data_IF_196510796408
#
_entry.id   IF_196510796408
#
_cell.length_a   1.000
_cell.length_b   1.000
_cell.length_c   1.000
_cell.angle_alpha   90.00
_cell.angle_beta   90.00
_cell.angle_gamma   90.00
#
_symmetry.space_group_name_H-M   'P 1'
#
loop_
_entity.id
_entity.type
_entity.pdbx_description
1 polymer ?
#
# COMPACT_ATOMS: atom_id res chain seq x y z
N UNK A 1 -30.71 52.95 -38.10
CA UNK A 1 -29.55 53.34 -38.89
C UNK A 1 -28.59 53.82 -38.09
N UNK A 2 -27.67 52.63 -37.73
CA UNK A 2 -25.97 52.45 -37.46
C UNK A 2 -25.45 53.31 -36.54
N UNK A 3 -25.08 52.58 -36.00
CA UNK A 3 -23.69 52.04 -35.92
C UNK A 3 -23.15 51.60 -34.40
N UNK A 4 -23.06 49.72 -34.92
CA UNK A 4 -22.11 49.22 -33.45
C UNK A 4 -20.56 49.95 -33.19
N UNK A 5 -19.70 50.04 -31.97
CA UNK A 5 -18.96 50.44 -32.11
C UNK A 5 -18.44 49.13 -30.68
N UNK A 6 -17.90 47.95 -31.30
CA UNK A 6 -17.57 46.77 -30.14
C UNK A 6 -15.52 47.01 -30.40
N UNK A 7 -15.55 47.64 -28.98
CA UNK A 7 -14.06 47.69 -28.61
C UNK A 7 -14.15 46.44 -27.08
N UNK A 8 -13.94 45.34 -27.70
CA UNK A 8 -12.64 44.33 -27.09
C UNK A 8 -12.12 44.80 -25.65
N UNK A 9 -13.30 43.97 -24.85
CA UNK A 9 -12.29 43.66 -23.28
C UNK A 9 -12.39 41.77 -23.43
N UNK A 10 -11.90 41.69 -24.04
CA UNK A 10 -12.14 39.66 -24.28
C UNK A 10 -11.75 39.68 -22.61
N UNK A 11 -12.32 39.01 -22.11
CA UNK A 11 -12.28 37.90 -21.00
C UNK A 11 -11.10 36.77 -21.06
N UNK A 12 -9.78 37.11 -20.40
CA UNK A 12 -9.18 35.71 -20.34
C UNK A 12 -9.78 35.12 -19.45
N UNK A 13 -10.54 34.40 -20.31
CA UNK A 13 -10.77 32.70 -19.22
C UNK A 13 -10.09 31.79 -19.44
N UNK A 14 -8.82 31.69 -18.19
CA UNK A 14 -8.09 30.97 -17.70
C UNK A 14 -8.90 29.52 -17.82
N UNK A 15 -8.75 29.35 -18.69
CA UNK A 15 -9.06 27.00 -18.98
C UNK A 15 -8.10 26.91 -18.15
N UNK A 16 -8.46 26.49 -17.13
CA UNK A 16 -7.90 25.82 -15.88
C UNK A 16 -7.92 23.86 -16.76
N UNK A 17 -6.82 23.30 -16.59
CA UNK A 17 -6.60 22.20 -17.24
C UNK A 17 -7.41 21.45 -16.39
N UNK A 18 -8.55 20.89 -17.15
CA UNK A 18 -9.12 19.64 -17.13
C UNK A 18 -7.70 18.36 -16.97
N UNK A 19 -8.00 17.83 -15.58
CA UNK A 19 -6.76 16.59 -15.44
C UNK A 19 -7.28 15.55 -16.32
N UNK A 20 -7.35 15.64 -17.40
CA UNK A 20 -7.66 13.84 -17.95
C UNK A 20 -6.63 12.99 -17.41
N UNK A 21 -7.01 12.32 -17.18
CA UNK A 21 -6.48 11.02 -16.44
C UNK A 21 -6.34 10.48 -17.99
N UNK A 22 -4.73 10.27 -18.07
CA UNK A 22 -4.52 9.49 -19.32
C UNK A 22 -4.73 8.13 -19.54
N UNK A 23 -5.44 7.89 -20.01
CA UNK A 23 -6.06 5.73 -20.36
C UNK A 23 -4.85 5.67 -20.79
N UNK A 24 -3.55 5.01 -20.33
CA UNK A 24 -2.60 4.24 -20.67
C UNK A 24 -3.25 2.94 -21.46
N UNK A 25 -4.29 2.61 -21.33
CA UNK A 25 -4.29 1.64 -22.30
C UNK A 25 -5.00 2.00 -23.60
N UNK A 26 -5.68 3.40 -23.83
CA UNK A 26 -6.12 3.79 -25.14
C UNK A 26 -4.70 4.08 -25.76
N UNK A 27 -3.74 4.94 -25.43
CA UNK A 27 -2.51 5.28 -25.75
C UNK A 27 -1.87 4.28 -26.40
N UNK A 28 -2.03 2.96 -25.25
CA UNK A 28 -1.19 2.01 -26.52
C UNK A 28 -1.82 1.77 -27.48
N UNK A 29 -2.94 1.62 -27.73
CA UNK A 29 -4.27 1.21 -28.75
C UNK A 29 -3.87 2.28 -29.67
N UNK A 30 -3.31 3.31 -29.58
CA UNK A 30 -3.27 4.64 -30.12
C UNK A 30 -1.37 3.94 -31.04
N UNK A 31 -0.96 3.75 -30.43
CA UNK A 31 0.61 3.88 -30.65
C UNK A 31 0.33 2.39 -31.14
N UNK A 32 -0.06 1.33 -31.19
CA UNK A 32 -0.02 0.15 -32.04
C UNK A 32 -0.82 -0.12 -33.63
N UNK A 33 -1.84 0.98 -32.93
CA UNK A 33 -2.44 1.61 -35.01
C UNK A 33 -1.58 2.25 -35.65
N UNK A 34 -0.50 3.02 -35.27
CA UNK A 34 -0.10 4.12 -35.64
C UNK A 34 1.15 3.27 -36.54
N UNK A 35 1.56 4.19 -37.68
CA UNK A 35 2.58 3.79 -38.74
C UNK A 35 4.33 4.90 -38.15
N UNK A 36 4.00 5.67 -37.46
CA UNK A 36 5.15 6.17 -37.32
C UNK A 36 5.98 5.81 -36.22
N UNK A 37 6.21 4.77 -35.78
CA UNK A 37 7.18 3.75 -35.34
C UNK A 37 7.27 3.57 -34.02
N UNK A 38 6.24 4.25 -33.37
CA UNK A 38 5.69 4.29 -31.83
C UNK A 38 5.32 2.19 -31.62
N UNK A 39 4.64 1.58 -32.67
CA UNK A 39 4.28 0.20 -32.73
C UNK A 39 5.50 -0.34 -32.48
N UNK A 40 6.66 0.18 -33.27
CA UNK A 40 7.77 -0.48 -33.45
C UNK A 40 8.67 -0.67 -31.79
N UNK A 41 8.70 0.66 -31.35
CA UNK A 41 9.42 1.29 -30.24
C UNK A 41 8.26 -0.12 -28.78
N UNK A 42 7.37 -0.22 -28.96
CA UNK A 42 6.01 -0.39 -27.83
C UNK A 42 6.58 -2.05 -28.20
N UNK A 43 6.81 -2.88 -29.33
CA UNK A 43 7.28 -4.30 -29.56
C UNK A 43 8.45 -4.55 -29.10
N UNK A 44 9.32 -3.62 -29.39
CA UNK A 44 10.62 -3.83 -28.44
C UNK A 44 11.02 -4.13 -26.92
N UNK A 45 9.86 -2.69 -26.23
CA UNK A 45 9.62 -3.13 -25.15
C UNK A 45 8.90 -3.97 -24.39
N UNK A 46 7.85 -4.46 -25.33
CA UNK A 46 6.84 -5.38 -24.57
C UNK A 46 7.63 -6.82 -24.83
N UNK A 47 8.69 -6.96 -25.80
CA UNK A 47 9.86 -8.17 -25.85
C UNK A 47 10.47 -8.44 -24.45
N UNK A 48 11.30 -7.10 -24.73
CA UNK A 48 12.20 -7.10 -23.67
C UNK A 48 11.11 -7.48 -22.18
N UNK A 49 9.99 -7.06 -21.71
CA UNK A 49 9.59 -6.74 -20.44
C UNK A 49 8.92 -8.54 -20.29
N UNK A 50 8.95 -9.35 -21.30
CA UNK A 50 7.85 -10.93 -21.64
C UNK A 50 8.90 -11.99 -21.46
N UNK A 51 8.72 -13.21 -20.59
CA UNK A 51 9.33 -14.32 -20.33
C UNK A 51 7.60 -15.28 -21.08
N UNK A 52 7.84 -15.68 -21.87
CA UNK A 52 6.68 -17.02 -22.72
C UNK A 52 5.33 -16.74 -22.45
N UNK A 53 5.12 -15.42 -22.84
CA UNK A 53 3.45 -15.03 -22.46
C UNK A 53 3.20 -14.77 -21.33
N UNK A 54 3.76 -14.36 -20.17
CA UNK A 54 3.18 -14.05 -19.02
C UNK A 54 3.92 -13.40 -18.14
N UNK A 55 3.88 -11.80 -18.64
CA UNK A 55 4.43 -10.69 -18.57
C UNK A 55 4.76 -10.23 -16.58
N UNK A 56 4.55 -11.15 -15.79
CA UNK A 56 4.28 -10.97 -14.22
C UNK A 56 6.00 -11.56 -14.07
N UNK A 57 6.75 -12.36 -14.93
CA UNK A 57 8.40 -12.46 -14.79
C UNK A 57 9.16 -11.76 -15.67
N UNK A 58 9.47 -11.06 -15.35
CA UNK A 58 10.55 -10.13 -16.71
C UNK A 58 11.83 -11.25 -16.73
N UNK A 59 12.23 -11.48 -17.57
CA UNK A 59 13.76 -12.15 -18.12
C UNK A 59 14.47 -11.23 -17.67
N UNK A 60 14.68 -9.54 -17.88
CA UNK A 60 15.64 -8.85 -18.13
C UNK A 60 14.86 -7.32 -17.25
N UNK A 61 15.24 -7.00 -16.14
CA UNK A 61 14.84 -6.36 -15.63
C UNK A 61 15.06 -4.95 -15.74
N UNK A 62 16.70 -5.12 -16.12
CA UNK A 62 17.68 -3.77 -16.57
C UNK A 62 17.25 -3.61 -18.33
N UNK A 63 16.90 -4.29 -19.30
CA UNK A 63 16.42 -4.35 -20.22
C UNK A 63 14.98 -4.01 -20.72
N UNK A 64 14.54 -4.41 -20.07
CA UNK A 64 12.80 -3.95 -19.97
C UNK A 64 12.87 -2.36 -19.35
N UNK A 65 13.84 -1.91 -18.13
CA UNK A 65 13.65 -0.50 -17.77
C UNK A 65 14.31 0.68 -18.89
N UNK A 66 15.67 -0.11 -19.07
CA UNK A 66 15.96 0.64 -20.67
C UNK A 66 15.11 1.01 -21.60
N UNK A 67 14.04 -0.11 -22.03
CA UNK A 67 13.07 0.02 -23.25
C UNK A 67 11.93 0.64 -22.91
N UNK A 68 12.03 0.85 -21.43
CA UNK A 68 10.43 1.61 -21.42
C UNK A 68 11.02 3.17 -21.31
N UNK A 69 11.98 3.29 -20.96
CA UNK A 69 12.76 5.01 -21.21
C UNK A 69 12.93 5.07 -22.62
N UNK A 70 12.96 4.45 -23.55
CA UNK A 70 13.35 4.42 -24.78
C UNK A 70 12.04 4.82 -25.61
N UNK A 71 10.86 4.11 -25.08
CA UNK A 71 9.92 4.36 -25.55
C UNK A 71 9.08 5.42 -25.16
N UNK A 72 9.61 6.02 -23.58
CA UNK A 72 8.68 7.53 -23.46
C UNK A 72 9.82 8.49 -23.75
N UNK A 73 10.84 8.68 -24.09
CA UNK A 73 11.45 9.52 -24.96
C UNK A 73 11.44 9.72 -26.25
N UNK A 74 11.04 8.39 -27.16
CA UNK A 74 10.66 8.77 -28.28
C UNK A 74 8.87 8.88 -28.27
N UNK A 75 7.87 8.41 -27.02
CA UNK A 75 6.92 8.76 -27.29
C UNK A 75 6.21 9.08 -25.78
N UNK A 76 6.25 10.70 -25.80
CA UNK A 76 6.27 11.23 -24.79
C UNK A 76 5.13 10.98 -23.82
N UNK A 77 3.89 11.00 -24.09
CA UNK A 77 2.25 10.86 -23.63
C UNK A 77 2.50 9.81 -22.72
N UNK A 78 3.49 8.76 -22.80
CA UNK A 78 3.74 7.33 -22.01
C UNK A 78 4.35 7.95 -20.52
N UNK A 79 5.07 8.99 -20.65
CA UNK A 79 4.94 9.96 -19.32
C UNK A 79 4.54 9.91 -18.23
N UNK A 80 3.32 10.15 -18.03
CA UNK A 80 2.13 9.65 -17.31
C UNK A 80 1.42 8.17 -16.78
N UNK A 81 1.99 7.24 -17.66
CA UNK A 81 2.19 5.90 -17.55
C UNK A 81 3.22 5.33 -16.71
N UNK A 82 4.09 6.00 -16.38
CA UNK A 82 5.24 5.51 -15.26
C UNK A 82 4.56 5.67 -14.13
N UNK A 83 5.17 4.64 -13.04
CA UNK A 83 5.35 4.99 -11.48
C UNK A 83 6.23 4.73 -11.13
N UNK A 84 6.19 5.81 -9.71
CA UNK A 84 7.48 6.27 -9.25
C UNK A 84 8.00 4.95 -8.28
N UNK A 85 9.74 4.39 -8.80
CA UNK A 85 10.01 3.47 -8.31
C UNK A 85 9.45 2.14 -8.27
N UNK A 86 8.56 1.85 -9.37
CA UNK A 86 7.93 0.93 -9.63
C UNK A 86 7.42 0.00 -10.86
N UNK A 87 8.63 -0.68 -11.35
CA UNK A 87 8.74 -1.01 -12.41
C UNK A 87 7.77 -2.06 -12.80
N UNK A 88 7.35 -2.82 -12.02
CA UNK A 88 5.97 -4.01 -12.18
C UNK A 88 4.56 -2.90 -12.49
N UNK A 89 4.37 -2.06 -11.34
CA UNK A 89 3.45 -1.00 -11.78
C UNK A 89 3.40 -0.14 -12.98
N UNK A 90 4.50 0.20 -12.90
CA UNK A 90 4.74 0.37 -14.61
C UNK A 90 4.79 -0.35 -16.03
N UNK A 91 5.21 -1.87 -15.60
CA UNK A 91 4.07 -2.24 -16.92
C UNK A 91 2.89 -2.56 -16.68
N UNK A 92 2.26 -2.53 -15.45
CA UNK A 92 0.96 -3.06 -15.34
C UNK A 92 -0.02 -2.16 -16.05
N UNK A 93 0.32 -0.68 -15.78
CA UNK A 93 -0.46 0.32 -16.28
C UNK A 93 -0.15 0.81 -17.65
N UNK A 94 0.81 0.17 -18.17
CA UNK A 94 1.14 0.47 -19.77
C UNK A 94 0.50 -0.98 -20.46
N UNK A 95 0.65 -2.13 -20.11
CA UNK A 95 0.23 -3.32 -20.96
C UNK A 95 -1.39 -3.66 -20.35
N UNK A 96 -2.09 -2.57 -19.31
CA UNK A 96 -3.50 -2.95 -18.90
C UNK A 96 -3.64 -4.54 -18.01
N UNK A 97 -2.83 -5.03 -18.06
CA UNK A 97 -2.58 -6.25 -17.39
C UNK A 97 -2.18 -6.28 -16.03
N UNK A 98 -3.51 -6.74 -14.82
CA UNK A 98 -2.87 -6.90 -13.61
C UNK A 98 -1.72 -7.77 -13.14
N UNK A 99 -0.32 -7.62 -13.14
CA UNK A 99 0.30 -8.76 -12.29
C UNK A 99 -0.24 -8.60 -10.61
N UNK A 100 0.16 -9.71 -10.22
CA UNK A 100 0.06 -9.50 -8.95
C UNK A 100 1.75 -9.65 -8.64
N UNK A 101 2.13 -9.16 -8.29
CA UNK A 101 3.81 -8.66 -8.32
C UNK A 101 4.07 -9.99 -7.56
N UNK A 102 5.27 -10.57 -7.77
CA UNK A 102 6.20 -11.29 -7.28
C UNK A 102 6.76 -10.90 -6.01
N UNK A 103 6.64 -9.39 -5.59
CA UNK A 103 6.72 -8.87 -4.40
C UNK A 103 5.43 -9.09 -2.91
N UNK A 104 4.46 -9.62 -3.46
CA UNK A 104 3.56 -10.27 -2.89
C UNK A 104 3.85 -11.85 -2.54
N UNK A 105 5.08 -12.29 -3.01
CA UNK A 105 5.97 -13.61 -2.35
C UNK A 105 6.80 -13.22 -1.04
N UNK A 106 6.72 -12.07 -0.81
CA UNK A 106 7.31 -11.88 0.62
C UNK A 106 5.53 -12.75 1.51
N UNK A 107 4.42 -12.51 1.16
CA UNK A 107 3.56 -13.28 1.56
C UNK A 107 3.58 -14.24 1.87
N UNK A 108 4.11 -14.87 0.99
CA UNK A 108 4.48 -16.61 0.25
C UNK A 108 5.59 -17.00 1.60
N UNK A 109 6.75 -15.94 1.62
CA UNK A 109 7.59 -16.02 2.90
C UNK A 109 7.46 -15.88 3.92
N UNK A 110 6.17 -15.41 4.52
CA UNK A 110 5.91 -15.03 5.98
C UNK A 110 4.52 -16.11 5.74
N UNK A 111 4.13 -16.68 5.16
CA UNK A 111 3.16 -18.08 5.04
C UNK A 111 3.67 -18.93 5.00
N UNK A 112 4.97 -19.27 4.53
CA UNK A 112 5.94 -20.24 4.75
C UNK A 112 6.38 -20.39 6.15
N UNK A 113 6.81 -19.31 6.94
CA UNK A 113 7.33 -19.53 8.25
C UNK A 113 6.04 -19.45 9.35
N UNK A 114 4.95 -19.01 8.76
CA UNK A 114 4.17 -19.50 9.96
C UNK A 114 3.58 -20.93 10.02
N UNK A 115 3.47 -21.53 8.83
CA UNK A 115 3.39 -23.25 8.96
C UNK A 115 4.82 -23.87 10.30
N UNK A 116 5.43 -23.00 10.20
CA UNK A 116 6.58 -23.35 11.94
C UNK A 116 5.82 -23.21 12.78
N UNK A 117 5.08 -22.28 13.13
CA UNK A 117 4.18 -21.98 14.29
C UNK A 117 3.75 -22.98 14.88
N UNK A 118 4.04 -23.53 16.28
CA UNK A 118 2.80 -24.25 16.93
C UNK A 118 1.22 -23.51 17.50
N UNK A 119 1.51 -22.17 17.15
CA UNK A 119 -0.20 -21.59 17.40
C UNK A 119 -1.25 -21.95 16.77
N UNK A 120 -1.60 -23.33 15.84
CA UNK A 120 -2.20 -23.60 15.02
C UNK A 120 -3.72 -23.81 15.45
N UNK A 121 -3.78 -24.38 16.60
CA UNK A 121 -5.22 -24.61 17.70
C UNK A 121 -5.76 -23.34 18.22
N UNK A 122 -5.17 -22.50 18.41
CA UNK A 122 -6.05 -21.63 19.20
C UNK A 122 -7.41 -20.32 18.62
N UNK A 123 -7.77 -21.65 18.22
CA UNK A 123 -9.33 -21.33 17.64
C UNK A 123 -10.13 -20.67 18.36
N UNK A 124 -11.47 -19.65 18.24
CA UNK A 124 -11.85 -19.21 19.44
C UNK A 124 -12.22 -19.76 20.94
N UNK A 125 -11.17 -20.07 21.64
CA UNK A 125 -11.20 -20.54 22.84
C UNK A 125 -11.90 -18.93 23.88
N UNK A 126 -12.70 -17.91 23.79
CA UNK A 126 -13.44 -16.82 23.99
C UNK A 126 -12.07 -15.59 24.46
N UNK A 127 -12.70 -14.86 24.90
CA UNK A 127 -11.59 -13.47 24.97
C UNK A 127 -10.88 -14.23 26.17
N UNK A 128 -9.25 -13.76 25.98
CA UNK A 128 -8.15 -14.16 26.75
C UNK A 128 -7.41 -12.94 27.46
N UNK A 129 -6.59 -13.49 28.60
CA UNK A 129 -5.87 -12.35 28.98
C UNK A 129 -4.72 -11.76 27.84
N UNK A 130 -4.68 -10.55 28.13
CA UNK A 130 -3.70 -10.15 27.00
C UNK A 130 -2.48 -10.30 27.55
N UNK A 131 -2.18 -10.85 29.16
CA UNK A 131 -0.56 -11.07 29.79
C UNK A 131 -0.41 -12.48 28.65
N UNK A 132 -1.58 -13.62 28.82
CA UNK A 132 -1.39 -14.45 28.61
C UNK A 132 -1.02 -14.75 26.80
N UNK A 133 -1.77 -14.00 26.39
CA UNK A 133 -1.38 -13.66 24.67
C UNK A 133 -0.32 -13.07 24.12
N UNK A 134 0.02 -12.33 25.02
CA UNK A 134 1.63 -11.62 24.84
C UNK A 134 2.68 -13.18 25.06
N UNK A 135 2.38 -13.67 26.00
CA UNK A 135 3.55 -14.52 26.70
C UNK A 135 3.59 -15.47 25.69
N UNK A 136 2.31 -16.05 24.91
CA UNK A 136 2.19 -17.11 23.46
C UNK A 136 3.10 -16.43 22.99
N UNK A 137 2.30 -15.21 22.15
CA UNK A 137 3.04 -14.85 20.82
C UNK A 137 4.88 -14.84 21.15
N UNK A 138 5.08 -14.21 22.46
CA UNK A 138 6.84 -13.57 22.48
C UNK A 138 7.31 -15.40 22.65
N UNK A 139 6.77 -16.00 22.84
CA UNK A 139 7.59 -17.82 23.03
C UNK A 139 7.28 -18.18 22.16
N UNK A 140 6.82 -18.18 20.69
CA UNK A 140 6.48 -18.69 19.44
C UNK A 140 8.07 -17.82 18.58
N UNK A 141 8.44 -18.20 17.74
CA UNK A 141 9.90 -17.68 16.90
C UNK A 141 9.65 -16.78 16.05
N UNK A 142 8.44 -17.13 15.26
CA UNK A 142 7.88 -17.00 14.46
C UNK A 142 6.76 -15.47 14.45
N UNK A 143 5.74 -15.93 15.79
CA UNK A 143 5.30 -14.22 16.01
C UNK A 143 6.29 -13.69 16.71
N UNK A 144 7.07 -13.88 17.72
CA UNK A 144 7.53 -12.73 17.92
C UNK A 144 8.73 -12.03 17.14
N UNK A 145 9.17 -12.64 15.86
CA UNK A 145 10.00 -12.09 14.77
C UNK A 145 9.16 -10.97 14.49
N UNK A 146 8.11 -10.69 13.78
CA UNK A 146 6.79 -10.02 13.26
C UNK A 146 6.47 -9.02 14.56
N UNK A 147 6.52 -9.76 15.69
CA UNK A 147 5.66 -8.53 16.99
C UNK A 147 6.75 -7.59 17.47
N UNK A 148 8.18 -7.77 17.26
CA UNK A 148 9.07 -7.21 17.99
C UNK A 148 9.52 -5.85 17.56
N UNK A 149 9.35 -5.91 15.71
CA UNK A 149 9.88 -4.73 15.08
C UNK A 149 8.64 -3.99 15.32
N UNK A 150 7.41 -4.21 15.68
CA UNK A 150 5.99 -3.71 15.50
C UNK A 150 6.39 -2.92 17.09
N UNK A 151 6.48 -3.88 18.25
CA UNK A 151 6.82 -2.90 18.94
C UNK A 151 7.74 -2.00 19.37
N UNK A 152 9.22 -2.14 18.16
CA UNK A 152 9.85 -1.42 18.52
C UNK A 152 9.78 0.10 18.03
N UNK A 153 9.18 -0.21 16.90
CA UNK A 153 8.59 0.88 16.06
C UNK A 153 7.44 2.00 16.95
N UNK A 154 6.43 1.07 17.66
CA UNK A 154 5.30 1.41 18.64
C UNK A 154 6.09 1.93 19.88
N UNK A 155 7.15 2.10 20.63
CA UNK A 155 7.66 2.61 21.70
C UNK A 155 7.96 3.75 22.23
N UNK A 156 7.35 4.14 23.10
CA UNK A 156 7.49 5.42 23.02
C UNK A 156 9.19 5.78 24.10
N UNK A 157 9.75 5.94 23.52
CA UNK A 157 11.46 6.36 24.35
C UNK A 157 11.77 7.12 24.84
N UNK A 158 11.00 8.34 25.69
CA UNK A 158 11.35 9.37 26.29
C UNK A 158 11.14 10.77 25.67
N UNK A 159 10.86 10.22 23.39
CA UNK A 159 10.30 11.09 22.99
C UNK A 159 9.21 11.02 22.20
N UNK A 160 8.63 12.03 21.82
CA UNK A 160 7.42 12.22 20.49
C UNK A 160 7.20 10.92 19.84
N UNK A 161 6.28 9.71 19.89
CA UNK A 161 6.35 8.76 18.91
C UNK A 161 6.21 8.96 17.26
N UNK A 162 7.02 8.30 16.70
CA UNK A 162 6.74 8.83 15.11
C UNK A 162 5.42 7.74 14.98
N UNK A 163 4.56 8.07 14.91
CA UNK A 163 2.72 7.86 14.58
C UNK A 163 2.94 6.88 13.04
N UNK A 164 3.46 7.76 11.62
CA UNK A 164 3.48 7.34 10.62
C UNK A 164 4.32 6.35 10.22
N UNK A 165 5.65 5.86 11.43
CA UNK A 165 6.37 4.38 11.57
C UNK A 165 5.42 3.50 11.93
N UNK A 166 5.16 3.95 12.94
CA UNK A 166 3.87 2.87 13.79
C UNK A 166 3.17 2.52 13.74
N UNK A 167 2.23 4.18 12.29
CA UNK A 167 1.11 2.93 11.88
C UNK A 167 1.46 1.92 10.56
N UNK A 168 2.65 2.22 9.86
CA UNK A 168 3.28 1.86 8.82
C UNK A 168 3.57 0.01 9.26
N UNK A 169 3.89 0.04 10.63
CA UNK A 169 4.41 -0.98 11.46
C UNK A 169 3.19 -2.16 11.71
N UNK A 170 1.94 -1.07 12.01
CA UNK A 170 0.83 -2.03 12.82
C UNK A 170 0.23 -2.99 11.02
N UNK A 171 0.26 -1.93 9.83
CA UNK A 171 -0.37 -2.04 8.46
C UNK A 171 0.11 -3.69 8.42
N UNK A 172 1.77 -3.74 8.45
CA UNK A 172 2.74 -4.52 7.99
C UNK A 172 2.18 -5.83 8.26
N UNK A 173 1.96 -5.47 10.32
CA UNK A 173 2.45 -6.95 11.22
C UNK A 173 0.95 -7.46 10.69
N UNK A 174 -0.34 -7.09 10.67
CA UNK A 174 -1.34 -7.88 10.54
C UNK A 174 -1.70 -8.55 9.10
N UNK A 175 -1.38 -7.36 7.81
CA UNK A 175 -1.14 -7.80 6.91
C UNK A 175 -0.54 -9.48 6.41
N UNK A 176 0.59 -9.18 7.37
CA UNK A 176 1.36 -10.61 7.31
C UNK A 176 1.04 -11.65 8.16
N UNK A 177 0.16 -11.30 9.07
CA UNK A 177 -0.21 -12.69 10.08
C UNK A 177 -1.49 -13.26 10.02
N UNK A 178 -1.35 -14.69 10.67
CA UNK A 178 -2.77 -15.68 10.00
C UNK A 178 -3.70 -14.76 11.03
N UNK A 179 -4.99 -15.25 10.12
CA UNK A 179 -6.26 -14.21 11.09
C UNK A 179 -6.54 -14.94 12.62
N UNK A 180 -6.38 -16.10 12.98
CA UNK A 180 -6.67 -16.46 14.51
C UNK A 180 -5.39 -15.90 15.43
N UNK A 181 -4.42 -15.76 14.79
CA UNK A 181 -3.36 -15.37 15.70
C UNK A 181 -3.32 -13.69 15.56
N UNK A 182 -3.74 -13.18 14.71
CA UNK A 182 -4.38 -11.28 14.53
C UNK A 182 -5.46 -11.26 15.60
N UNK A 183 -6.43 -12.17 15.33
CA UNK A 183 -8.09 -12.57 16.16
C UNK A 183 -7.47 -12.42 17.49
N UNK A 184 -6.38 -13.15 18.17
CA UNK A 184 -6.28 -13.41 19.40
C UNK A 184 -5.46 -12.04 19.94
N UNK A 185 -4.16 -11.28 19.32
CA UNK A 185 -3.29 -10.00 19.45
C UNK A 185 -4.76 -8.71 19.53
N UNK A 186 -5.46 -8.66 18.99
CA UNK A 186 -6.38 -7.58 19.21
C UNK A 186 -7.53 -7.84 19.91
N UNK A 187 -8.42 -9.05 20.30
CA UNK A 187 -9.27 -8.78 20.91
C UNK A 187 -9.01 -9.83 22.46
N UNK A 188 -7.40 -9.50 23.40
CA UNK A 188 -7.50 -10.40 24.26
C UNK A 188 -7.91 -8.69 25.29
N UNK A 189 -8.32 -9.31 26.73
CA UNK A 189 -8.78 -8.16 27.39
C UNK A 189 -8.23 -8.48 29.00
N UNK A 190 -8.49 -7.59 29.78
CA UNK A 190 -8.17 -7.60 31.11
C UNK A 190 -8.81 -6.90 32.32
N UNK A 191 -8.49 -7.83 33.43
CA UNK A 191 -9.76 -7.27 34.60
C UNK A 191 -9.04 -5.92 35.17
N UNK A 192 -9.92 -5.18 35.53
CA UNK A 192 -9.13 -3.80 36.36
C UNK A 192 -8.22 -3.73 37.00
N UNK A 193 -8.64 -5.09 37.92
CA UNK A 193 -7.57 -4.75 39.08
C UNK A 193 -6.29 -5.04 38.29
N UNK A 194 -5.54 -6.11 37.49
CA UNK A 194 -4.63 -7.09 36.50
C UNK A 194 -3.46 -6.25 36.16
N UNK A 195 -3.10 -5.04 36.93
CA UNK A 195 -2.21 -4.61 36.60
C UNK A 195 -0.80 -5.20 35.69
N UNK A 196 -0.64 -6.30 35.50
CA UNK A 196 0.82 -6.67 34.63
C UNK A 196 -0.29 -7.21 33.20
N UNK A 197 -1.70 -7.91 33.25
CA UNK A 197 -2.47 -7.49 31.95
C UNK A 197 -2.66 -7.00 31.55
N UNK A 198 -2.94 -5.30 32.13
CA UNK A 198 -3.16 -3.97 31.33
C UNK A 198 -1.61 -3.66 30.93
N UNK A 199 -0.98 -3.66 31.36
CA UNK A 199 0.07 -3.40 30.91
C UNK A 199 0.82 -4.03 29.60
N UNK A 200 0.57 -5.59 29.27
CA UNK A 200 0.67 -5.90 28.37
C UNK A 200 -0.18 -5.60 27.45
N UNK A 201 -1.59 -5.80 27.96
CA UNK A 201 -2.16 -4.67 26.97
C UNK A 201 -2.10 -3.61 26.14
N UNK A 202 -1.77 -2.64 26.85
CA UNK A 202 -0.97 -0.62 26.63
C UNK A 202 0.04 -1.32 25.52
N UNK A 203 1.44 -2.31 25.16
CA UNK A 203 2.16 -2.55 24.75
C UNK A 203 1.55 -3.18 23.42
N UNK A 204 0.63 -4.35 23.88
CA UNK A 204 0.63 -4.84 22.47
C UNK A 204 -0.25 -3.91 21.79
N UNK A 205 -1.62 -2.99 21.96
CA UNK A 205 -2.18 -2.39 21.29
C UNK A 205 -1.69 -0.41 21.02
N UNK A 206 -0.56 -0.80 21.30
CA UNK A 206 0.58 0.75 21.48
C UNK A 206 -0.14 1.97 21.66
N UNK A 207 -0.90 2.29 22.78
CA UNK A 207 -1.52 2.91 23.53
C UNK A 207 -0.96 4.22 23.34
N UNK A 208 0.34 4.41 24.13
CA UNK A 208 1.22 5.58 23.92
C UNK A 208 1.61 6.35 22.75
N UNK A 209 1.42 5.49 21.40
CA UNK A 209 1.67 6.16 19.98
C UNK A 209 0.78 5.71 19.09
N UNK A 210 -0.33 5.61 19.27
CA UNK A 210 -1.89 5.22 18.41
C UNK A 210 -3.21 5.08 19.25
N UNK A 211 -2.96 5.27 19.93
CA UNK A 211 -4.42 5.76 20.65
C UNK A 211 -4.53 7.27 21.70
N UNK A 212 -3.50 7.63 22.62
CA UNK A 212 -3.44 8.73 22.99
C UNK A 212 -2.98 10.13 21.75
N UNK A 213 -3.25 10.31 21.32
CA UNK A 213 -3.34 11.46 20.52
C UNK A 213 -4.33 12.67 21.39
N UNK A 214 -2.92 13.72 21.70
CA UNK A 214 -3.62 14.76 22.42
C UNK A 214 -3.38 16.22 21.60
N UNK A 215 -4.83 17.02 22.03
CA UNK A 215 -6.18 16.57 22.20
C UNK A 215 -6.59 15.36 20.94
N UNK A 216 -7.71 14.62 21.68
CA UNK A 216 -8.24 13.59 21.28
C UNK A 216 -8.64 14.13 20.20
N UNK A 217 -8.71 13.54 18.77
CA UNK A 217 -9.77 13.90 17.69
C UNK A 217 -10.76 13.59 17.84
N UNK A 218 -12.16 14.41 17.72
CA UNK A 218 -13.52 13.87 17.53
C UNK A 218 -13.43 12.62 16.61
N UNK A 219 -14.57 12.01 16.70
CA UNK A 219 -14.81 10.66 15.45
C UNK A 219 -15.12 11.13 14.16
N UNK A 220 -16.06 12.01 14.38
CA UNK A 220 -15.91 12.99 12.78
C UNK A 220 -14.59 13.20 12.22
N UNK A 221 -13.90 13.73 12.81
CA UNK A 221 -12.45 14.21 12.18
C UNK A 221 -11.54 12.99 11.98
N UNK A 222 -11.59 11.83 12.83
CA UNK A 222 -11.20 10.36 12.72
C UNK A 222 -11.62 9.65 11.10
N UNK A 223 -13.21 10.06 11.18
CA UNK A 223 -13.77 9.27 10.23
C UNK A 223 -13.26 10.40 8.74
N UNK A 224 -13.44 11.98 8.42
CA UNK A 224 -12.91 12.84 7.54
C UNK A 224 -11.46 12.34 7.18
N UNK A 225 -10.73 12.06 8.46
CA UNK A 225 -9.08 11.69 7.41
C UNK A 225 -9.06 10.52 7.21
N UNK A 226 -9.58 9.25 7.44
CA UNK A 226 -10.01 7.85 6.94
C UNK A 226 -10.31 8.40 5.58
N UNK A 227 -11.19 8.98 5.22
CA UNK A 227 -11.66 9.19 3.79
C UNK A 227 -10.76 9.62 2.83
N UNK A 228 -10.17 10.62 3.31
CA UNK A 228 -9.03 10.96 2.76
C UNK A 228 -7.82 10.26 2.32
N UNK A 229 -7.84 9.06 2.80
CA UNK A 229 -6.73 8.41 3.11
C UNK A 229 -7.36 7.00 2.22
N UNK A 230 -6.21 6.87 1.17
CA UNK A 230 -6.56 5.81 -0.17
C UNK A 230 -7.16 4.83 0.59
N UNK A 231 -5.88 3.97 1.35
CA UNK A 231 -6.14 2.53 1.94
C UNK A 231 -7.53 2.56 3.06
N UNK A 232 -7.48 3.54 3.49
CA UNK A 232 -8.66 3.42 4.37
C UNK A 232 -10.40 3.55 3.95
N UNK A 233 -10.54 3.92 3.40
CA UNK A 233 -11.41 4.39 2.65
C UNK A 233 -11.91 3.36 1.82
N UNK A 234 -10.97 2.43 1.24
CA UNK A 234 -11.07 1.10 0.72
C UNK A 234 -11.75 -0.08 1.43
N UNK A 235 -11.26 0.22 2.76
CA UNK A 235 -11.66 -0.92 3.86
C UNK A 235 -12.93 -0.61 4.93
N UNK A 236 -14.06 0.66 3.66
CA UNK A 236 -15.13 0.64 4.40
C UNK A 236 -16.48 0.70 3.56
N UNK A 237 -15.89 -0.05 2.28
CA UNK A 237 -16.84 -0.30 0.89
C UNK A 237 -16.99 -1.78 0.75
#
# INVERSE_FOLDING_TARGET
MIAFIFLVMGVYSENEPTSQTTDCTYLREQCLRDANGCKHAWRIMEDACNVSGNFCKMKDLSGCNLSIQSLVESNFQFKDCLCTDDLYGTVNKLLGKQCINESDNMKEDNKFKWNLTTLPDYGMKGIRSCLEVAETCVGDVVCNAQLAPYLKACSANGNLCDVKHCQAAIRFLYQNMPFNIAQMLVFCDCAPSDLPCQQSKEALHSKPCAVNIVPPPTCLNVIHSCRNDELCSLSNS
#
